data_IF_065781580196
#
_entry.id   IF_065781580196
#
_cell.length_a   1.000
_cell.length_b   1.000
_cell.length_c   1.000
_cell.angle_alpha   90.00
_cell.angle_beta   90.00
_cell.angle_gamma   90.00
#
_symmetry.space_group_name_H-M   'P 1'
#
loop_
_entity.id
_entity.type
_entity.pdbx_description
1 polymer ?
#
# COMPACT_ATOMS: atom_id res chain seq x y z
N UNK A 1 11.59 16.07 1.11
CA UNK A 1 11.71 15.27 1.75
C UNK A 1 13.12 15.80 2.14
N UNK A 2 12.85 16.05 3.54
CA UNK A 2 14.33 17.21 4.41
C UNK A 2 15.31 15.75 5.09
N UNK A 3 16.07 15.29 3.81
CA UNK A 3 16.52 14.28 4.38
C UNK A 3 18.02 15.12 5.02
N UNK A 4 17.70 14.68 6.53
CA UNK A 4 19.48 14.64 7.10
C UNK A 4 20.05 13.77 6.69
N UNK A 5 21.48 14.19 6.28
CA UNK A 5 22.56 13.24 5.65
C UNK A 5 22.39 11.86 7.05
N UNK A 6 21.63 11.38 6.91
CA UNK A 6 21.68 10.19 7.65
C UNK A 6 23.07 8.99 7.01
N UNK A 7 23.56 9.36 5.92
CA UNK A 7 24.42 8.57 5.50
C UNK A 7 26.30 8.41 6.04
N UNK A 8 26.10 9.92 6.99
CA UNK A 8 27.27 10.18 7.57
C UNK A 8 26.88 9.86 9.09
N UNK A 9 26.02 8.99 9.35
CA UNK A 9 26.17 8.00 11.25
C UNK A 9 25.98 7.24 11.15
N UNK A 10 27.21 7.05 11.74
CA UNK A 10 27.38 5.37 12.46
C UNK A 10 26.11 4.62 12.95
N UNK A 11 26.19 3.16 13.03
CA UNK A 11 24.69 2.58 13.50
C UNK A 11 24.36 2.82 14.84
N UNK A 12 26.17 3.06 15.83
CA UNK A 12 25.80 3.31 16.97
C UNK A 12 25.45 4.93 17.50
N UNK A 13 25.29 5.70 16.86
CA UNK A 13 24.78 6.99 16.75
C UNK A 13 23.69 7.64 16.43
N UNK A 14 22.85 6.28 15.07
CA UNK A 14 21.73 6.64 14.70
C UNK A 14 20.74 5.72 16.06
N UNK A 15 21.24 4.62 16.36
CA UNK A 15 21.02 3.82 17.80
C UNK A 15 20.08 4.86 19.23
N UNK A 16 20.93 5.96 19.03
CA UNK A 16 21.12 7.06 20.68
C UNK A 16 20.27 7.74 20.05
N UNK A 17 20.32 8.16 18.89
CA UNK A 17 19.41 9.64 18.31
C UNK A 17 17.96 8.64 18.24
N UNK A 18 17.58 7.18 17.83
CA UNK A 18 16.51 6.73 17.95
C UNK A 18 16.00 6.67 19.53
N UNK A 19 16.96 6.18 20.54
CA UNK A 19 16.75 6.19 21.86
C UNK A 19 16.11 7.45 22.23
N UNK A 20 16.69 8.87 21.76
CA UNK A 20 16.46 10.06 22.53
C UNK A 20 14.90 10.56 21.59
N UNK A 21 14.40 9.71 21.19
CA UNK A 21 13.38 9.86 19.97
C UNK A 21 13.73 11.11 19.11
N UNK A 22 14.70 11.61 18.58
CA UNK A 22 15.03 12.14 17.46
C UNK A 22 14.86 12.05 16.15
N UNK A 23 14.82 10.44 16.19
CA UNK A 23 14.64 9.64 15.16
C UNK A 23 13.88 8.79 15.40
N UNK A 24 12.73 8.50 14.24
CA UNK A 24 11.62 7.14 14.57
C UNK A 24 12.23 6.17 13.30
N UNK A 25 12.66 5.34 13.71
CA UNK A 25 12.64 4.22 12.96
C UNK A 25 11.62 3.13 11.99
N UNK A 26 11.67 3.27 10.88
CA UNK A 26 10.29 2.91 9.75
C UNK A 26 10.74 1.31 9.42
N UNK A 27 12.26 1.01 9.18
CA UNK A 27 12.51 0.21 8.96
C UNK A 27 14.22 0.04 8.86
N UNK A 28 14.57 -1.14 8.33
CA UNK A 28 16.09 -1.17 7.84
C UNK A 28 16.74 -0.31 7.26
N UNK A 29 17.74 0.48 7.39
CA UNK A 29 17.76 2.02 6.80
C UNK A 29 16.93 3.29 6.76
N UNK A 30 15.94 3.19 7.54
CA UNK A 30 15.04 4.07 6.87
C UNK A 30 14.78 4.65 8.28
N UNK A 31 14.83 6.00 8.28
CA UNK A 31 14.46 6.99 9.53
C UNK A 31 13.50 8.09 9.04
N UNK A 32 13.16 8.33 9.87
CA UNK A 32 12.05 9.78 10.24
C UNK A 32 12.28 10.92 11.16
N UNK A 33 12.40 11.75 11.01
CA UNK A 33 12.61 13.21 11.87
C UNK A 33 11.10 12.62 13.23
N UNK A 34 12.06 12.53 14.84
CA UNK A 34 11.05 12.13 15.51
C UNK A 34 10.08 13.28 15.59
N UNK A 35 10.42 14.84 15.11
CA UNK A 35 9.24 15.68 15.49
C UNK A 35 8.26 15.54 14.85
N UNK A 36 8.82 15.33 13.24
CA UNK A 36 7.60 14.92 12.07
C UNK A 36 7.20 13.64 12.27
N UNK A 37 7.24 12.88 12.77
CA UNK A 37 6.21 11.43 13.21
C UNK A 37 5.19 11.93 14.52
N UNK A 38 5.73 13.05 15.46
CA UNK A 38 4.59 13.54 16.27
C UNK A 38 3.54 13.97 15.80
N UNK A 39 4.19 14.66 15.08
CA UNK A 39 3.05 15.73 14.33
C UNK A 39 2.04 15.33 12.91
N UNK A 40 2.93 13.85 12.69
CA UNK A 40 2.04 14.14 12.07
C UNK A 40 0.79 12.64 12.16
N UNK A 41 -0.63 12.61 11.85
CA UNK A 41 -1.25 11.57 11.58
C UNK A 41 -1.41 10.26 11.55
N UNK A 42 -2.46 9.30 11.17
CA UNK A 42 -2.65 8.27 11.23
C UNK A 42 -1.82 7.81 9.93
N UNK A 43 -2.67 9.10 8.81
CA UNK A 43 -2.44 9.04 7.76
C UNK A 43 -1.07 8.99 7.03
N UNK A 44 -0.26 9.83 7.50
CA UNK A 44 0.42 10.46 7.50
C UNK A 44 1.88 9.87 7.58
N UNK A 45 1.64 9.10 8.71
CA UNK A 45 2.29 8.40 9.04
C UNK A 45 2.63 6.59 9.01
N UNK A 46 1.25 6.33 8.17
CA UNK A 46 1.48 5.23 7.19
C UNK A 46 2.06 5.38 5.52
N UNK A 47 1.44 6.26 5.41
CA UNK A 47 2.21 6.82 4.12
C UNK A 47 3.47 6.93 4.33
N UNK A 48 4.37 7.60 5.02
CA UNK A 48 5.70 7.15 5.55
C UNK A 48 6.35 6.14 5.68
N UNK A 49 5.68 5.01 6.01
CA UNK A 49 5.85 3.82 6.52
C UNK A 49 5.91 2.83 4.87
N UNK A 50 4.75 3.35 3.98
CA UNK A 50 4.83 3.00 2.63
C UNK A 50 5.84 3.42 1.96
N UNK A 51 6.30 4.76 2.12
CA UNK A 51 7.65 5.34 1.03
C UNK A 51 9.03 4.37 1.90
N UNK A 52 8.80 4.43 3.10
CA UNK A 52 10.32 3.86 3.26
C UNK A 52 10.11 2.41 3.32
N UNK A 53 9.16 1.37 3.19
CA UNK A 53 8.91 0.19 2.32
C UNK A 53 9.26 -0.20 0.89
N UNK A 54 9.35 0.86 0.22
CA UNK A 54 9.16 1.08 -1.47
C UNK A 54 10.64 1.17 -1.12
N UNK A 55 11.41 2.29 -1.06
CA UNK A 55 12.94 2.49 -0.65
C UNK A 55 13.53 1.93 -0.86
N UNK A 56 13.45 0.86 0.16
CA UNK A 56 14.16 -0.26 0.07
C UNK A 56 14.35 -1.45 -0.23
N UNK A 57 12.65 -1.63 -1.47
CA UNK A 57 12.78 -3.07 -2.42
C UNK A 57 13.57 -2.22 -3.25
N UNK A 58 13.76 -3.59 -4.42
CA UNK A 58 14.29 -3.14 -5.89
C UNK A 58 13.09 -2.33 -6.30
N UNK A 59 13.44 -1.56 -7.89
CA UNK A 59 12.84 -1.10 -8.16
C UNK A 59 11.47 -1.70 -8.86
N UNK A 60 11.64 -3.04 -9.07
CA UNK A 60 10.15 -3.57 -9.15
C UNK A 60 9.11 -4.17 -8.28
N UNK A 61 9.47 -3.30 -7.34
CA UNK A 61 7.70 -3.35 -6.01
C UNK A 61 7.18 -1.99 -6.41
N UNK A 62 5.69 -2.20 -6.10
CA UNK A 62 4.84 -1.60 -6.54
C UNK A 62 3.81 -1.41 -5.52
N UNK A 63 3.64 -0.34 -5.09
CA UNK A 63 2.62 -0.69 -3.65
C UNK A 63 1.40 -0.61 -4.20
N UNK A 64 0.12 -1.65 -3.16
CA UNK A 64 -1.16 -1.97 -3.72
C UNK A 64 -2.01 -2.42 -2.54
N UNK A 65 -3.23 -2.83 -3.15
CA UNK A 65 -3.65 -2.37 -1.85
C UNK A 65 -4.35 -1.07 -1.16
N UNK A 66 -4.26 -1.44 0.33
CA UNK A 66 -4.49 -0.39 0.95
C UNK A 66 -3.42 0.67 1.11
N UNK A 67 -2.28 0.21 0.80
CA UNK A 67 -0.40 1.11 0.10
C UNK A 67 -1.25 1.86 -0.76
N UNK A 68 -1.43 1.25 -1.99
CA UNK A 68 -1.91 1.93 -3.31
C UNK A 68 -3.06 3.03 -2.67
N UNK A 69 -3.88 2.75 -2.14
CA UNK A 69 -4.85 3.08 -1.76
C UNK A 69 -4.95 4.75 -1.54
N UNK A 70 -3.80 4.38 -0.35
CA UNK A 70 -3.62 5.44 0.37
C UNK A 70 -2.72 6.60 -0.44
N UNK A 71 -1.68 6.45 -1.22
CA UNK A 71 -0.59 6.97 -1.89
C UNK A 71 -1.69 7.49 -3.07
N UNK A 72 -2.71 7.08 -3.99
CA UNK A 72 -3.33 7.33 -4.72
C UNK A 72 -4.65 8.40 -3.98
N UNK A 73 -4.84 8.66 -3.06
CA UNK A 73 -6.24 9.04 -2.17
C UNK A 73 -7.26 8.78 -2.07
N UNK A 74 -7.17 7.48 -2.49
CA UNK A 74 -8.40 6.97 -2.70
C UNK A 74 -9.46 6.94 -1.20
N UNK A 75 -10.40 7.37 -1.36
CA UNK A 75 -11.03 7.04 -0.21
C UNK A 75 -11.85 5.34 0.06
N UNK A 76 -11.14 5.17 1.07
CA UNK A 76 -11.43 3.72 1.95
C UNK A 76 -12.33 3.29 2.68
N UNK A 77 -13.21 2.66 3.04
CA UNK A 77 -14.12 2.55 4.54
C UNK A 77 -13.26 1.76 5.34
N UNK A 78 -12.87 2.48 6.41
CA UNK A 78 -12.07 1.31 7.53
C UNK A 78 -10.60 0.61 7.06
N UNK A 79 -10.25 1.36 6.15
CA UNK A 79 -8.34 0.57 6.25
C UNK A 79 -7.68 0.30 6.83
N UNK A 80 -7.76 -0.92 6.38
CA UNK A 80 -6.00 -1.50 7.83
C UNK A 80 -5.22 -0.72 7.26
N UNK A 81 -4.11 0.00 8.31
CA UNK A 81 -3.02 0.34 8.00
C UNK A 81 -1.79 -0.26 9.21
N UNK A 82 -2.37 -1.54 9.55
CA UNK A 82 -1.05 -2.26 10.34
C UNK A 82 0.09 -2.57 9.52
N UNK A 83 0.30 -2.44 8.42
CA UNK A 83 0.82 -3.11 7.53
C UNK A 83 0.39 -2.31 6.17
N UNK A 84 2.06 -2.44 5.87
CA UNK A 84 2.61 -2.34 4.49
C UNK A 84 2.33 -2.87 3.30
N UNK A 85 1.29 -2.84 2.32
CA UNK A 85 1.41 -3.95 1.12
C UNK A 85 1.91 -3.53 -0.21
N UNK A 86 2.41 -3.91 -0.91
CA UNK A 86 3.39 -4.21 -2.03
C UNK A 86 3.21 -5.49 -2.99
N UNK A 87 2.90 -5.30 -4.44
CA UNK A 87 3.59 -6.27 -5.10
C UNK A 87 4.47 -6.24 -5.62
N UNK A 88 5.23 -7.92 -5.75
CA UNK A 88 5.93 -7.58 -6.52
C UNK A 88 5.85 -8.69 -7.68
N UNK A 89 6.33 -8.60 -9.21
CA UNK A 89 6.32 -9.36 -10.37
C UNK A 89 6.71 -10.97 -10.28
N UNK A 90 6.05 -11.85 -9.96
CA UNK A 90 6.14 -13.80 -10.13
C UNK A 90 5.37 -14.53 -9.47
N UNK A 91 5.52 -15.82 -9.42
CA UNK A 91 4.75 -16.74 -9.26
C UNK A 91 5.05 -17.41 -7.79
N UNK A 92 3.64 -17.98 -7.08
CA UNK A 92 3.84 -18.45 -6.03
C UNK A 92 3.37 -17.71 -4.30
N UNK A 93 3.97 -18.16 -3.18
CA UNK A 93 3.42 -17.48 -1.75
C UNK A 93 3.78 -16.23 -1.79
N UNK A 94 3.37 -15.36 -1.53
CA UNK A 94 4.07 -13.98 -0.55
C UNK A 94 4.56 -14.36 0.12
N UNK A 95 5.00 -12.99 0.91
CA UNK A 95 5.59 -12.73 2.22
C UNK A 95 4.94 -11.78 2.70
N UNK A 96 4.74 -12.13 4.30
CA UNK A 96 4.48 -11.47 5.54
C UNK A 96 4.79 -11.17 6.42
N UNK A 97 5.33 -10.15 6.85
CA UNK A 97 5.71 -9.81 8.16
C UNK A 97 5.11 -9.11 9.15
N UNK A 98 4.69 -8.76 10.42
CA UNK A 98 4.19 -7.56 11.56
C UNK A 98 4.22 -6.29 10.73
N UNK A 99 5.09 -6.06 9.65
CA UNK A 99 5.10 -4.49 9.48
C UNK A 99 4.88 -4.55 7.46
N UNK A 100 5.13 -4.98 6.90
CA UNK A 100 5.04 -5.46 5.58
C UNK A 100 3.60 -6.57 5.12
N UNK A 101 3.30 -6.71 4.05
CA UNK A 101 2.82 -7.96 3.49
C UNK A 101 3.36 -7.44 1.84
N UNK A 102 3.65 -8.93 1.39
CA UNK A 102 4.45 -8.99 0.02
C UNK A 102 3.57 -9.99 -0.87
N UNK A 103 2.75 -8.78 -1.90
CA UNK A 103 2.20 -10.02 -2.51
C UNK A 103 2.99 -10.47 -3.89
N UNK A 104 2.99 -11.95 -4.99
CA UNK A 104 3.14 -12.27 -5.46
C UNK A 104 2.21 -12.10 -6.86
N UNK A 105 2.11 -11.19 -7.52
CA UNK A 105 0.72 -11.28 -8.44
C UNK A 105 1.70 -11.17 -10.06
N UNK A 106 1.31 -12.11 -11.26
CA UNK A 106 1.40 -11.25 -12.14
C UNK A 106 0.79 -10.15 -12.55
N UNK A 107 0.95 -9.34 -12.80
CA UNK A 107 0.53 -7.81 -13.12
C UNK A 107 1.84 -6.81 -14.31
N UNK A 108 0.79 -6.50 -15.36
CA UNK A 108 1.20 -5.85 -16.51
C UNK A 108 1.09 -4.59 -15.91
N UNK A 109 2.64 -3.81 -17.34
CA UNK A 109 2.92 -2.59 -16.77
C UNK A 109 1.03 -1.36 -16.70
N UNK A 110 0.40 -1.99 -17.62
CA UNK A 110 -1.19 -1.38 -17.57
C UNK A 110 -1.95 -1.42 -16.49
N UNK A 111 -1.35 -2.39 -15.67
CA UNK A 111 -1.91 -2.19 -14.27
C UNK A 111 -1.42 -1.65 -13.17
N UNK A 112 -0.17 -0.46 -13.54
CA UNK A 112 0.82 0.05 -12.66
C UNK A 112 1.03 1.08 -13.47
N UNK A 113 1.17 2.93 -12.14
CA UNK A 113 1.55 4.15 -12.47
C UNK A 113 2.54 4.40 -11.37
N UNK A 114 2.57 5.69 -11.43
CA UNK A 114 3.74 6.75 -10.65
C UNK A 114 2.92 7.63 -10.05
N UNK A 115 2.83 7.77 -8.98
CA UNK A 115 2.67 8.73 -8.28
C UNK A 115 3.76 9.37 -6.97
N UNK A 116 3.92 10.62 -7.14
CA UNK A 116 5.07 11.22 -6.22
C UNK A 116 6.66 10.73 -6.12
N UNK A 117 6.84 9.63 -7.63
CA UNK A 117 8.13 9.64 -7.58
C UNK A 117 7.90 7.28 -7.09
N UNK A 118 7.05 7.39 -6.22
CA UNK A 118 6.13 6.05 -5.91
C UNK A 118 5.86 5.29 -7.01
N UNK A 119 6.07 3.65 -7.62
CA UNK A 119 5.58 2.97 -8.50
C UNK A 119 4.20 2.04 -7.62
N UNK A 120 2.79 2.75 -8.26
CA UNK A 120 1.46 1.87 -7.16
C UNK A 120 0.87 0.89 -8.84
N UNK A 121 0.25 0.77 -8.05
CA UNK A 121 -1.27 -0.37 -8.84
C UNK A 121 -1.97 1.24 -9.57
N UNK A 122 -2.68 1.03 -10.69
CA UNK A 122 -3.82 1.95 -10.73
C UNK A 122 -4.70 2.04 -10.61
N UNK A 123 -5.70 2.83 -9.88
CA UNK A 123 -7.11 3.40 -9.05
C UNK A 123 -7.85 2.00 -9.39
N UNK A 124 -8.16 1.50 -10.51
CA UNK A 124 -8.84 0.66 -11.81
C UNK A 124 -8.29 -0.92 -10.59
N UNK A 125 -6.75 -0.92 -10.45
CA UNK A 125 -6.16 -2.03 -9.98
C UNK A 125 -6.39 -2.09 -8.95
N UNK A 126 -6.21 -0.90 -7.98
CA UNK A 126 -6.22 -1.12 -6.44
C UNK A 126 -7.96 -1.40 -6.26
N UNK A 127 -8.59 -0.95 -6.84
CA UNK A 127 -10.13 -1.15 -6.24
C UNK A 127 -10.32 -2.99 -6.59
N UNK A 128 -9.51 -3.31 -7.35
CA UNK A 128 -10.30 -4.78 -7.86
C UNK A 128 -9.16 -5.27 -6.62
N UNK A 129 -8.01 -5.42 -6.49
CA UNK A 129 -7.19 -6.01 -5.31
C UNK A 129 -7.75 -5.66 -4.04
N UNK A 130 -8.57 -4.73 -3.80
CA UNK A 130 -9.51 -4.44 -2.26
C UNK A 130 -10.61 -5.11 -2.77
N UNK A 131 -11.19 -5.01 -3.84
CA UNK A 131 -12.30 -5.64 -3.80
C UNK A 131 -12.29 -7.08 -3.29
N UNK A 132 -10.94 -7.69 -3.76
CA UNK A 132 -10.96 -9.77 -3.25
C UNK A 132 -10.19 -9.54 -1.50
N UNK A 133 -10.12 -8.81 -1.16
CA UNK A 133 -9.62 -8.83 0.64
C UNK A 133 -10.91 -8.11 1.34
N UNK A 134 -11.59 -7.17 1.26
CA UNK A 134 -12.54 -6.70 1.92
C UNK A 134 -14.01 -7.17 1.76
N UNK A 135 -14.75 -6.68 2.48
CA UNK A 135 -16.25 -6.74 2.65
C UNK A 135 -17.26 -5.96 1.51
N UNK A 136 -18.21 -6.71 1.29
CA UNK A 136 -18.33 -5.98 0.07
C UNK A 136 -19.00 -4.45 0.03
N UNK A 137 -19.24 -3.64 1.20
CA UNK A 137 -19.61 -2.40 1.36
C UNK A 137 -17.85 -1.52 1.23
N UNK A 138 -16.93 -2.52 1.79
CA UNK A 138 -15.25 -1.59 1.44
C UNK A 138 -15.24 -1.82 -0.19
N UNK A 139 -15.43 -3.18 -0.61
CA UNK A 139 -15.28 -2.61 -2.43
C UNK A 139 -15.84 -1.70 -2.97
N UNK A 140 -17.24 -1.69 -2.55
CA UNK A 140 -17.86 -0.81 -3.29
C UNK A 140 -17.03 0.58 -3.06
N UNK A 141 -16.80 1.08 -1.96
CA UNK A 141 -16.08 2.63 -1.76
C UNK A 141 -15.32 2.46 -2.23
N UNK A 142 -14.27 1.70 -2.35
CA UNK A 142 -13.27 1.69 -3.34
C UNK A 142 -13.50 1.89 -4.92
N UNK A 143 -14.53 1.22 -5.23
CA UNK A 143 -14.48 1.62 -6.69
C UNK A 143 -15.41 2.53 -7.13
N UNK A 144 -16.12 2.73 -6.05
CA UNK A 144 -16.76 4.35 -6.38
C UNK A 144 -15.53 5.37 -6.16
N UNK A 145 -14.71 5.15 -5.35
CA UNK A 145 -13.57 6.45 -5.19
C UNK A 145 -12.95 6.35 -6.78
N UNK A 146 -12.32 4.99 -6.89
CA UNK A 146 -11.31 5.02 -8.51
C UNK A 146 -12.15 5.59 -9.37
N UNK A 147 -13.66 5.55 -9.66
CA UNK A 147 -14.11 5.57 -10.69
C UNK A 147 -14.72 7.28 -10.53
N UNK A 148 -14.62 7.61 -9.16
CA UNK A 148 -14.99 9.51 -9.67
C UNK A 148 -13.07 9.80 -9.43
N UNK A 149 -12.07 9.54 -9.21
CA UNK A 149 -10.91 9.70 -9.31
C UNK A 149 -10.49 10.30 -10.95
N UNK A 150 -10.99 8.53 -11.66
CA UNK A 150 -11.17 8.67 -13.18
C UNK A 150 -12.08 9.88 -13.95
N UNK A 151 -12.90 10.46 -13.11
CA UNK A 151 -13.94 11.46 -13.92
C UNK A 151 -13.06 12.53 -13.71
N UNK A 152 -12.36 12.96 -12.37
CA UNK A 152 -11.50 14.30 -12.22
C UNK A 152 -10.92 14.47 -12.95
N UNK A 153 -9.73 13.30 -13.36
CA UNK A 153 -8.77 13.46 -14.29
C UNK A 153 -9.14 13.46 -15.45
N UNK A 154 -10.60 14.14 -16.03
CA UNK A 154 -10.16 14.55 -17.49
C UNK A 154 -9.83 15.55 -17.73
N UNK A 155 -8.33 15.90 -17.38
CA UNK A 155 -7.37 16.81 -18.38
C UNK A 155 -6.59 15.61 -18.75
N UNK A 156 -6.68 15.25 -19.73
CA UNK A 156 -5.96 14.69 -21.09
C UNK A 156 -4.33 13.62 -20.65
N UNK A 157 -5.12 12.58 -20.44
CA UNK A 157 -4.31 11.26 -21.47
C UNK A 157 -4.97 10.74 -22.31
N UNK A 158 -3.89 10.72 -23.64
CA UNK A 158 -4.83 9.82 -25.29
C UNK A 158 -4.71 7.97 -24.92
N UNK A 159 -5.43 7.44 -24.34
CA UNK A 159 -5.54 5.87 -24.31
C UNK A 159 -6.78 5.55 -23.31
N UNK A 160 -7.08 7.05 -22.04
CA UNK A 160 -8.67 6.53 -21.93
C UNK A 160 -9.53 6.69 -22.88
N UNK A 161 -9.65 5.24 -23.40
CA UNK A 161 -11.13 5.74 -24.17
C UNK A 161 -11.83 5.08 -23.21
N UNK A 162 -13.29 5.89 -23.12
CA UNK A 162 -14.44 5.40 -22.02
C UNK A 162 -14.62 4.62 -22.84
N UNK A 163 -14.24 3.62 -21.80
CA UNK A 163 -14.60 1.67 -22.43
C UNK A 163 -14.68 1.32 -20.86
N UNK A 164 -16.08 0.99 -20.92
CA UNK A 164 -16.15 -0.83 -19.88
C UNK A 164 -14.54 -1.08 -19.14
N UNK A 165 -15.00 -0.96 -17.70
CA UNK A 165 -13.94 -1.88 -16.90
C UNK A 165 -13.64 -3.42 -17.78
N UNK A 166 -12.92 -3.36 -18.25
CA UNK A 166 -12.66 -4.66 -19.42
C UNK A 166 -13.22 -6.19 -18.07
N UNK A 167 -14.02 -6.54 -18.26
CA UNK A 167 -14.10 -7.77 -17.43
C UNK A 167 -12.98 -9.06 -18.03
N UNK A 168 -12.59 -8.74 -19.32
CA UNK A 168 -11.58 -9.45 -19.38
C UNK A 168 -10.50 -9.97 -18.55
N UNK A 169 -9.82 -8.92 -18.07
CA UNK A 169 -8.87 -9.18 -16.71
C UNK A 169 -9.79 -9.88 -15.48
N UNK A 170 -10.68 -9.44 -15.23
CA UNK A 170 -11.67 -10.38 -14.06
C UNK A 170 -11.93 -11.76 -14.56
N UNK A 171 -12.03 -12.48 -16.00
CA UNK A 171 -12.15 -14.06 -16.32
C UNK A 171 -11.39 -14.67 -15.36
N UNK A 172 -9.87 -14.26 -14.58
CA UNK A 172 -9.33 -15.30 -13.32
C UNK A 172 -9.96 -14.82 -12.31
N UNK A 173 -10.61 -13.89 -11.88
CA UNK A 173 -10.82 -14.72 -10.63
C UNK A 173 -12.62 -14.52 -10.31
N UNK A 174 -13.26 -15.80 -10.22
CA UNK A 174 -14.26 -15.61 -9.66
C UNK A 174 -14.22 -15.59 -8.36
N UNK A 175 -15.44 -14.68 -7.77
CA UNK A 175 -15.70 -14.21 -6.59
C UNK A 175 -16.09 -15.54 -6.25
N UNK A 176 -15.53 -16.26 -4.56
CA UNK A 176 -16.44 -17.61 -4.26
C UNK A 176 -17.30 -17.02 -3.21
N UNK A 177 -18.31 -16.88 -3.42
CA UNK A 177 -19.39 -17.10 -2.03
C UNK A 177 -18.45 -17.81 -0.69
N UNK A 178 -18.59 -17.09 0.26
CA UNK A 178 -17.87 -17.66 1.41
C UNK A 178 -18.14 -17.10 2.53
N UNK A 179 -19.43 -17.84 3.23
CA UNK A 179 -19.71 -17.28 4.26
C UNK A 179 -19.24 -17.17 5.39
N UNK A 180 -18.91 -15.97 6.73
CA UNK A 180 -17.97 -16.29 7.73
C UNK A 180 -17.32 -16.81 8.55
N UNK A 181 -16.52 -17.15 8.96
CA UNK A 181 -15.66 -18.27 9.12
C UNK A 181 -15.52 -17.23 10.50
N UNK A 182 -16.09 -17.73 11.91
CA UNK A 182 -16.04 -17.09 13.05
C UNK A 182 -14.88 -17.51 13.70
N UNK A 183 -13.82 -16.44 14.19
CA UNK A 183 -12.64 -16.85 14.90
C UNK A 183 -12.80 -17.62 16.01
N UNK A 184 -12.73 -19.01 16.50
CA UNK A 184 -12.33 -19.53 17.43
C UNK A 184 -11.00 -18.96 18.27
N UNK A 185 -11.09 -18.55 18.99
CA UNK A 185 -10.16 -18.32 20.03
C UNK A 185 -9.63 -19.65 20.87
N UNK A 186 -8.65 -19.97 21.31
CA UNK A 186 -7.92 -21.08 21.55
C UNK A 186 -6.41 -20.21 22.13
N UNK A 187 -6.54 -19.87 23.75
CA UNK A 187 -7.02 -20.51 24.90
C UNK A 187 -5.80 -20.58 25.22
N UNK A 188 -4.95 -19.93 26.09
CA UNK A 188 -3.68 -20.00 27.20
C UNK A 188 -3.97 -21.08 28.07
N UNK A 189 -3.05 -21.98 28.14
CA UNK A 189 -3.46 -23.11 28.82
C UNK A 189 -1.50 -23.09 29.47
N UNK A 190 -0.97 -23.33 30.79
CA UNK A 190 -0.11 -23.44 31.51
C UNK A 190 0.49 -24.39 31.39
#
# INVERSE_FOLDING_TARGET
>A
MTLRDIDDHTDDELRGMVRRGELVRLGRGCYVDGDRWRAADVDERYLLRVRAALSRRSSIAVASHHSAAAVLGLATLHPDRSRVHVSVEGRGGGKSTSSCVEHRVSSTDADRTSVDGLRVTTPARTALDLSCVGSPVQALCAVESALRLGRTSRRRCPGWAAGTVSLAHARRYTWPAHSPRASASRGVGR
#
